data_IF_113334755661
#
_entry.id   IF_113334755661
#
_cell.length_a   1.000
_cell.length_b   1.000
_cell.length_c   1.000
_cell.angle_alpha   90.00
_cell.angle_beta   90.00
_cell.angle_gamma   90.00
#
_symmetry.space_group_name_H-M   'P 1'
#
loop_
_entity.id
_entity.type
_entity.pdbx_description
1 polymer ?
#
# COMPACT_ATOMS: atom_id res chain seq x y z
N UNK A 1 41.91 -3.04 -12.91
CA UNK A 1 41.02 -3.48 -12.82
C UNK A 1 40.62 -4.60 -12.60
N UNK A 2 39.97 -5.22 -11.14
CA UNK A 2 39.48 -6.70 -11.52
C UNK A 2 38.45 -7.16 -11.97
N UNK A 3 38.02 -7.82 -12.91
CA UNK A 3 37.24 -7.87 -14.36
C UNK A 3 36.04 -9.08 -13.55
N UNK A 4 36.60 -9.58 -12.52
CA UNK A 4 35.53 -10.69 -12.01
C UNK A 4 35.41 -10.24 -10.60
N UNK A 5 34.11 -10.28 -9.81
CA UNK A 5 33.74 -10.09 -8.77
C UNK A 5 33.77 -11.67 -8.33
N UNK A 6 34.71 -12.09 -6.67
CA UNK A 6 34.11 -13.08 -6.14
C UNK A 6 32.74 -13.34 -6.17
N UNK A 7 32.42 -15.29 -5.06
CA UNK A 7 31.76 -15.37 -4.72
C UNK A 7 31.00 -15.01 -3.83
N UNK A 8 32.24 -14.50 -3.03
CA UNK A 8 31.36 -13.76 -1.55
C UNK A 8 30.72 -12.23 -2.27
N UNK A 9 31.40 -11.62 -2.86
CA UNK A 9 31.57 -10.11 -3.30
C UNK A 9 29.83 -10.21 -4.12
N UNK A 10 29.20 -11.45 -5.17
CA UNK A 10 28.10 -11.67 -5.63
C UNK A 10 27.10 -11.53 -4.30
N UNK A 11 27.32 -12.73 -3.68
CA UNK A 11 26.52 -13.01 -2.36
C UNK A 11 26.01 -12.02 -2.04
N UNK A 12 26.72 -11.11 -0.98
CA UNK A 12 26.64 -9.59 -0.43
C UNK A 12 26.01 -8.52 -1.27
N UNK A 13 25.92 -8.17 -2.56
CA UNK A 13 25.72 -7.64 -3.18
C UNK A 13 23.70 -8.23 -3.49
N UNK A 14 23.95 -9.03 -3.66
CA UNK A 14 22.10 -9.68 -3.84
C UNK A 14 21.50 -9.69 -2.71
N UNK A 15 22.00 -9.61 -1.65
CA UNK A 15 21.71 -9.60 -0.28
C UNK A 15 20.96 -7.82 0.33
N UNK A 16 22.07 -7.07 -0.47
CA UNK A 16 21.67 -5.94 -0.52
C UNK A 16 21.08 -5.45 -0.96
N UNK A 17 20.87 -6.01 -2.55
CA UNK A 17 19.68 -5.74 -3.39
C UNK A 17 18.29 -5.97 -3.12
N UNK A 18 18.66 -7.43 -2.23
CA UNK A 18 16.85 -7.91 -1.84
C UNK A 18 16.71 -6.93 -0.75
N UNK A 19 17.13 -6.56 0.01
CA UNK A 19 17.34 -6.14 1.54
C UNK A 19 16.44 -4.48 1.03
N UNK A 20 17.18 -3.70 -0.30
CA UNK A 20 16.97 -2.55 -0.67
C UNK A 20 15.48 -2.40 -0.77
N UNK A 21 14.99 -3.47 -2.47
CA UNK A 21 13.70 -4.10 -2.60
C UNK A 21 12.84 -4.22 -1.24
N UNK A 22 12.98 -5.17 -0.69
CA UNK A 22 11.99 -5.37 0.13
C UNK A 22 11.44 -4.07 1.08
N UNK A 23 12.59 -2.70 1.51
CA UNK A 23 12.40 -1.59 1.86
C UNK A 23 11.90 -0.86 1.47
N UNK A 24 12.03 -0.67 0.12
CA UNK A 24 11.18 0.57 -1.16
C UNK A 24 9.80 -0.58 -1.34
N UNK A 25 9.25 -1.80 -0.89
CA UNK A 25 8.17 -2.54 -0.68
C UNK A 25 7.12 -1.83 -0.14
N UNK A 26 8.18 -2.29 1.57
CA UNK A 26 7.62 -1.59 2.63
C UNK A 26 7.32 0.01 2.68
N UNK A 27 7.58 0.70 1.96
CA UNK A 27 7.65 2.44 1.77
C UNK A 27 6.16 2.13 1.32
N UNK A 28 6.48 1.83 -0.50
CA UNK A 28 5.16 1.84 -0.32
C UNK A 28 3.89 0.98 -0.35
N UNK A 29 3.71 0.38 0.50
CA UNK A 29 3.02 -0.39 1.60
C UNK A 29 2.46 0.90 2.28
N UNK A 30 3.06 1.50 3.25
CA UNK A 30 3.01 2.28 4.16
C UNK A 30 2.42 3.89 3.47
N UNK A 31 2.47 4.63 1.94
CA UNK A 31 2.06 5.19 1.17
C UNK A 31 1.08 4.59 1.29
N UNK A 32 0.44 3.78 0.62
CA UNK A 32 -0.86 3.37 0.07
C UNK A 32 -1.94 2.95 1.34
N UNK A 33 -1.14 2.78 2.13
CA UNK A 33 -2.10 2.87 3.64
C UNK A 33 -2.47 4.08 4.03
N UNK A 34 -1.48 4.98 3.87
CA UNK A 34 -1.96 6.37 3.94
C UNK A 34 -3.49 7.11 3.06
N UNK A 35 -2.76 6.77 1.39
CA UNK A 35 -4.23 6.89 0.21
C UNK A 35 -5.10 6.17 0.97
N UNK A 36 -5.19 5.02 1.12
CA UNK A 36 -6.50 3.95 1.66
C UNK A 36 -7.72 5.01 2.21
N UNK A 37 -6.78 5.59 3.73
CA UNK A 37 -7.20 6.12 4.80
C UNK A 37 -7.97 7.57 4.45
N UNK A 38 -7.21 8.17 3.08
CA UNK A 38 -7.57 9.55 2.21
C UNK A 38 -8.55 9.31 1.49
N UNK A 39 -9.07 8.34 0.77
CA UNK A 39 -9.66 7.83 -0.01
C UNK A 39 -10.63 7.52 0.67
N UNK A 40 -10.64 6.96 1.62
CA UNK A 40 -11.99 6.02 2.86
C UNK A 40 -12.71 7.71 2.99
N UNK A 41 -11.74 8.67 3.50
CA UNK A 41 -12.62 9.97 4.12
C UNK A 41 -13.43 10.45 3.06
N UNK A 42 -12.89 10.82 2.09
CA UNK A 42 -13.38 11.15 0.59
C UNK A 42 -15.20 10.30 0.33
N UNK A 43 -15.29 9.29 0.30
CA UNK A 43 -15.89 8.44 0.44
C UNK A 43 -16.90 8.90 0.86
N UNK A 44 -17.18 8.69 2.25
CA UNK A 44 -17.36 8.63 3.40
C UNK A 44 -18.35 10.06 3.30
N UNK A 45 -17.66 11.11 2.76
CA UNK A 45 -17.70 12.35 3.15
C UNK A 45 -18.81 12.90 1.73
N UNK A 46 -18.57 12.29 0.95
CA UNK A 46 -19.38 12.29 -0.73
C UNK A 46 -20.46 11.33 -0.28
N UNK A 47 -20.19 10.39 -0.11
CA UNK A 47 -21.53 9.14 0.75
C UNK A 47 -22.38 10.45 1.68
N UNK A 48 -22.58 10.97 2.46
CA UNK A 48 -22.99 11.54 3.84
C UNK A 48 -23.64 13.24 2.55
N UNK A 49 -22.81 13.93 1.57
CA UNK A 49 -23.07 14.79 0.91
C UNK A 49 -24.22 14.29 -0.12
N UNK A 50 -24.37 13.03 -0.39
CA UNK A 50 -25.07 12.52 -1.55
C UNK A 50 -24.62 12.82 -2.76
N UNK A 51 -22.92 13.00 -3.01
CA UNK A 51 -22.64 13.39 -4.10
C UNK A 51 -21.99 12.30 -4.72
N UNK A 52 -22.78 11.33 -5.58
CA UNK A 52 -22.71 9.93 -6.07
C UNK A 52 -21.43 9.72 -7.22
N UNK A 53 -21.19 10.83 -7.85
CA UNK A 53 -19.98 10.79 -8.57
C UNK A 53 -19.23 11.17 -8.14
N UNK A 54 -18.37 11.99 -7.12
CA UNK A 54 -17.25 11.78 -6.60
C UNK A 54 -17.19 10.29 -5.02
N UNK A 55 -18.32 10.34 -4.82
CA UNK A 55 -18.66 8.47 -3.80
C UNK A 55 -17.65 7.09 -5.33
N UNK A 56 -17.84 7.25 -6.00
CA UNK A 56 -17.98 6.75 -6.97
C UNK A 56 -16.01 6.84 -7.09
N UNK A 57 -15.52 8.14 -7.78
CA UNK A 57 -14.44 8.27 -7.59
C UNK A 57 -13.62 7.54 -6.82
N UNK A 58 -13.99 8.07 -5.56
CA UNK A 58 -12.86 7.67 -4.08
C UNK A 58 -13.13 6.06 -4.07
N UNK A 59 -14.53 5.57 -4.39
CA UNK A 59 -14.36 4.06 -4.32
C UNK A 59 -13.58 3.12 -5.29
N UNK A 60 -13.50 4.01 -6.54
CA UNK A 60 -12.57 3.23 -7.79
C UNK A 60 -11.14 3.31 -7.28
N UNK A 61 -10.84 4.78 -6.85
CA UNK A 61 -9.48 4.83 -6.20
C UNK A 61 -9.06 3.82 -5.67
N UNK A 62 -9.66 3.66 -4.05
CA UNK A 62 -9.57 3.14 -3.39
C UNK A 62 -9.08 1.37 -3.54
N UNK A 63 -10.37 0.85 -4.83
CA UNK A 63 -9.95 -0.33 -5.43
C UNK A 63 -8.48 -0.57 -5.62
N UNK A 64 -8.31 0.51 -6.65
CA UNK A 64 -6.56 0.17 -7.09
C UNK A 64 -6.06 0.16 -6.19
N UNK A 65 -6.22 1.44 -5.22
CA UNK A 65 -4.48 1.22 -4.19
C UNK A 65 -4.77 0.14 -3.18
N UNK A 66 -6.13 -0.64 -3.05
CA UNK A 66 -5.99 -1.64 -1.97
C UNK A 66 -5.23 -3.02 -3.10
N UNK A 67 -5.58 -3.34 -4.08
CA UNK A 67 -5.39 -4.19 -4.89
C UNK A 67 -4.04 -4.18 -4.80
N UNK A 68 -3.15 -2.94 -5.25
CA UNK A 68 -1.67 -2.45 -5.66
C UNK A 68 -0.76 -3.25 -4.40
N UNK A 69 -1.50 -2.68 -2.76
CA UNK A 69 -1.61 -2.87 -1.66
C UNK A 69 -1.06 -4.38 -0.98
N UNK A 70 -2.01 -5.16 -1.72
CA UNK A 70 -2.15 -6.68 -1.47
C UNK A 70 -0.68 -7.03 -2.24
N UNK A 71 -0.25 -6.76 -3.26
CA UNK A 71 0.17 -7.05 -4.30
C UNK A 71 1.77 -6.70 -3.64
N UNK A 72 1.73 -5.89 -3.79
CA UNK A 72 3.55 -5.35 -2.53
C UNK A 72 3.60 -5.68 -1.57
N UNK A 73 2.55 -6.53 -0.78
CA UNK A 73 2.58 -7.38 0.32
C UNK A 73 2.38 -8.75 0.01
N UNK A 74 2.14 -9.47 -0.79
CA UNK A 74 2.42 -10.75 -1.60
C UNK A 74 4.12 -10.55 -1.94
N UNK A 75 4.64 -9.58 -2.48
CA UNK A 75 6.21 -9.53 -2.87
C UNK A 75 6.65 -9.60 -1.59
N UNK A 76 6.70 -9.03 -0.90
CA UNK A 76 7.48 -8.59 -0.19
C UNK A 76 7.94 -10.03 0.89
N UNK A 77 6.42 -10.91 0.83
CA UNK A 77 6.56 -12.01 0.88
C UNK A 77 7.36 -13.12 0.62
N UNK A 78 6.92 -12.58 -0.84
CA UNK A 78 7.81 -13.75 -1.53
C UNK A 78 8.88 -13.75 -1.83
N UNK A 79 9.70 -12.74 -1.55
CA UNK A 79 11.11 -12.14 -1.36
C UNK A 79 11.88 -12.93 -0.02
N UNK A 80 11.20 -12.26 0.79
CA UNK A 80 11.69 -12.96 2.21
C UNK A 80 11.47 -14.55 2.25
N UNK A 81 10.71 -15.12 1.68
CA UNK A 81 10.40 -16.27 1.52
C UNK A 81 11.49 -16.89 0.46
N UNK A 82 11.85 -16.36 -0.23
CA UNK A 82 13.38 -16.58 -1.14
C UNK A 82 14.69 -16.02 -0.57
N UNK A 83 15.12 -15.76 0.17
CA UNK A 83 15.83 -15.15 0.93
C UNK A 83 16.32 -16.00 2.03
N UNK A 84 15.05 -16.71 2.29
CA UNK A 84 15.38 -17.59 3.23
C UNK A 84 15.24 -19.12 2.98
N UNK A 85 14.85 -19.60 1.60
CA UNK A 85 15.48 -20.91 1.38
C UNK A 85 16.84 -20.96 0.21
N UNK A 86 17.50 -20.53 0.25
CA UNK A 86 18.60 -20.00 -0.81
C UNK A 86 19.88 -19.40 -0.84
N UNK A 87 20.84 -19.92 -1.19
CA UNK A 87 22.07 -19.77 -1.13
C UNK A 87 22.37 -18.67 -2.02
N UNK A 88 22.42 -17.54 -2.00
CA UNK A 88 22.54 -15.93 -2.30
C UNK A 88 23.45 -15.86 -3.53
N UNK A 89 24.50 -16.68 -3.37
CA UNK A 89 25.63 -16.63 -4.64
C UNK A 89 25.49 -17.65 -6.12
N UNK A 90 23.94 -17.94 -6.22
CA UNK A 90 23.02 -18.62 -7.33
C UNK A 90 22.26 -17.45 -7.92
N UNK A 91 22.07 -16.34 -7.30
CA UNK A 91 21.64 -15.35 -7.72
C UNK A 91 22.10 -14.51 -8.91
N UNK A 92 21.37 -14.48 -9.91
CA UNK A 92 21.84 -13.81 -10.89
C UNK A 92 21.74 -12.33 -10.93
N UNK A 93 23.14 -11.85 -11.61
CA UNK A 93 23.16 -10.51 -11.88
C UNK A 93 21.91 -9.31 -12.33
N UNK A 94 21.16 -10.33 -13.07
CA UNK A 94 19.83 -9.68 -13.34
C UNK A 94 18.92 -9.85 -12.41
N UNK A 95 18.93 -10.68 -11.75
CA UNK A 95 17.83 -10.51 -10.29
C UNK A 95 18.40 -9.08 -9.70
N UNK A 96 19.28 -9.07 -9.04
CA UNK A 96 20.25 -8.00 -8.95
C UNK A 96 19.53 -6.48 -9.23
N UNK A 97 19.51 -6.42 -10.80
CA UNK A 97 19.08 -5.39 -11.39
C UNK A 97 17.60 -5.34 -11.83
N UNK A 98 16.82 -6.30 -11.81
CA UNK A 98 15.74 -6.48 -11.48
C UNK A 98 15.30 -5.63 -10.23
N UNK A 99 15.65 -6.14 -9.09
CA UNK A 99 15.36 -5.34 -7.93
C UNK A 99 15.27 -4.00 -7.82
N UNK A 100 16.43 -2.97 -8.12
CA UNK A 100 17.10 -1.91 -8.49
C UNK A 100 15.98 -1.49 -9.03
N UNK A 101 15.50 -1.47 -10.09
CA UNK A 101 14.61 -1.33 -11.25
C UNK A 101 12.93 -0.80 -10.48
N UNK A 102 12.62 -2.16 -9.29
CA UNK A 102 11.33 -2.33 -8.86
C UNK A 102 11.51 -1.44 -7.75
N UNK A 103 12.31 -1.12 -7.15
CA UNK A 103 12.92 -0.05 -6.28
C UNK A 103 12.62 1.48 -6.78
N UNK A 104 13.09 0.98 -7.98
CA UNK A 104 12.83 2.64 -9.54
C UNK A 104 12.02 3.04 -8.77
N UNK A 105 10.87 2.26 -9.54
CA UNK A 105 9.35 2.51 -10.05
C UNK A 105 8.67 2.54 -8.90
N UNK A 106 8.82 1.84 -7.95
CA UNK A 106 7.79 1.98 -6.59
C UNK A 106 8.30 2.98 -6.11
N UNK A 107 9.66 3.98 -5.80
CA UNK A 107 9.77 5.49 -5.11
C UNK A 107 9.05 6.22 -5.95
N UNK A 108 8.81 5.85 -7.49
CA UNK A 108 7.91 7.01 -7.79
C UNK A 108 6.46 6.90 -7.50
N UNK A 109 6.01 6.13 -7.08
CA UNK A 109 4.62 5.81 -6.21
C UNK A 109 4.76 6.18 -5.16
N UNK A 110 5.52 6.26 -4.59
CA UNK A 110 5.79 6.87 -3.37
C UNK A 110 5.82 8.40 -2.97
N UNK A 111 6.34 8.97 -4.04
CA UNK A 111 6.10 10.48 -3.91
C UNK A 111 5.13 11.26 -4.58
N UNK A 112 4.09 10.35 -4.89
CA UNK A 112 3.22 10.77 -5.51
C UNK A 112 2.12 11.63 -4.51
N UNK A 113 2.33 12.43 -4.08
CA UNK A 113 1.51 13.12 -2.66
C UNK A 113 0.14 13.37 -2.39
N UNK A 114 -0.65 13.56 -4.08
CA UNK A 114 -2.39 13.91 -4.11
C UNK A 114 -3.00 12.94 -4.84
N UNK A 115 -3.52 12.00 -4.74
CA UNK A 115 -4.43 10.68 -5.96
C UNK A 115 -5.66 12.40 -6.72
N UNK A 116 -6.33 12.98 -5.62
CA UNK A 116 -7.26 13.23 -6.40
C UNK A 116 -6.79 14.63 -7.50
N UNK A 117 -5.91 15.28 -7.12
CA UNK A 117 -5.26 16.08 -7.62
C UNK A 117 -4.80 16.20 -9.29
N UNK A 118 -3.60 14.99 -8.68
CA UNK A 118 -2.75 13.89 -9.97
C UNK A 118 -3.15 12.63 -10.15
N UNK A 119 -4.39 12.46 -10.13
CA UNK A 119 -4.89 10.97 -10.44
C UNK A 119 -4.15 10.20 -11.59
N UNK A 120 -4.05 10.91 -12.66
CA UNK A 120 -3.55 10.42 -14.01
C UNK A 120 -1.58 10.23 -13.24
N UNK A 121 -1.48 11.12 -13.15
CA UNK A 121 0.14 10.63 -12.67
C UNK A 121 0.40 9.71 -12.09
N UNK A 122 -0.73 9.51 -10.97
CA UNK A 122 -0.59 8.57 -9.73
C UNK A 122 -1.10 6.78 -10.65
N UNK A 123 -2.15 6.79 -11.00
CA UNK A 123 -2.43 5.60 -12.25
C UNK A 123 -0.97 5.33 -12.97
N UNK A 124 -0.70 6.28 -13.61
CA UNK A 124 0.89 6.55 -14.54
C UNK A 124 1.85 5.94 -13.47
N UNK A 125 2.12 5.84 -12.40
CA UNK A 125 3.41 5.59 -10.98
C UNK A 125 2.78 4.41 -11.26
N UNK A 126 1.43 4.07 -10.71
CA UNK A 126 1.32 2.55 -10.16
C UNK A 126 1.31 1.21 -11.75
N UNK A 127 1.05 1.73 -12.43
CA UNK A 127 0.96 1.11 -13.85
C UNK A 127 2.49 0.51 -14.15
N UNK A 128 3.37 1.78 -13.75
CA UNK A 128 4.88 0.86 -14.25
C UNK A 128 5.69 0.66 -13.26
N UNK A 129 5.08 0.67 -11.68
CA UNK A 129 5.23 0.15 -11.23
C UNK A 129 5.02 -1.70 -10.84
N UNK A 130 3.64 -1.83 -11.15
CA UNK A 130 3.07 -3.15 -11.49
C UNK A 130 3.90 -3.90 -12.75
N UNK A 131 3.84 -3.19 -13.95
CA UNK A 131 4.86 -4.01 -14.69
C UNK A 131 6.19 -4.54 -14.56
N UNK A 132 6.93 -3.63 -13.25
CA UNK A 132 8.10 -4.27 -12.71
C UNK A 132 8.27 -5.13 -11.86
N UNK A 133 6.98 -4.99 -11.49
CA UNK A 133 6.41 -6.20 -10.21
C UNK A 133 6.46 -7.57 -11.04
N UNK A 134 5.34 -7.30 -12.08
CA UNK A 134 5.11 -8.55 -12.94
C UNK A 134 6.44 -9.29 -13.58
N UNK A 135 7.70 -8.47 -13.68
CA UNK A 135 8.96 -8.80 -14.51
C UNK A 135 9.51 -9.38 -13.53
N UNK A 136 9.15 -8.87 -12.09
CA UNK A 136 9.98 -9.73 -10.70
C UNK A 136 9.44 -11.02 -10.28
N UNK A 137 7.91 -11.02 -10.90
CA UNK A 137 7.47 -12.40 -10.47
C UNK A 137 7.75 -13.37 -11.48
N UNK A 138 7.45 -12.79 -12.79
CA UNK A 138 7.68 -14.23 -13.91
C UNK A 138 9.14 -15.28 -13.85
N UNK A 139 10.09 -13.71 -13.27
CA UNK A 139 11.38 -14.37 -12.84
C UNK A 139 11.64 -15.52 -11.46
N UNK A 140 10.42 -14.99 -10.69
CA UNK A 140 10.25 -15.87 -9.02
C UNK A 140 9.57 -17.15 -9.41
N UNK A 141 8.74 -17.16 -10.57
CA UNK A 141 7.72 -18.21 -11.18
C UNK A 141 8.76 -18.97 -11.75
N UNK A 142 9.83 -18.50 -12.63
CA UNK A 142 11.13 -19.31 -13.30
C UNK A 142 11.82 -20.02 -12.56
N UNK A 143 11.63 -19.89 -11.67
CA UNK A 143 12.39 -20.11 -10.67
C UNK A 143 11.90 -21.31 -9.66
N UNK A 144 10.29 -21.49 -9.49
CA UNK A 144 10.01 -22.12 -8.92
C UNK A 144 9.34 -21.98 -7.70
N UNK A 145 9.35 -20.71 -7.12
CA UNK A 145 8.89 -19.79 -6.39
C UNK A 145 7.45 -18.89 -6.51
N UNK A 146 6.13 -19.41 -7.25
CA UNK A 146 5.14 -18.47 -7.46
C UNK A 146 4.03 -18.88 -6.48
N UNK A 147 3.17 -17.91 -5.92
CA UNK A 147 2.15 -17.56 -4.81
C UNK A 147 0.60 -16.88 -5.73
N UNK A 148 -0.08 -17.34 -5.33
CA UNK A 148 -1.77 -17.68 -5.94
C UNK A 148 -2.26 -16.45 -5.85
N UNK A 149 -2.58 -15.73 -6.59
CA UNK A 149 -3.39 -14.34 -6.30
C UNK A 149 -4.71 -14.41 -5.61
N UNK A 150 -5.46 -13.89 -4.59
CA UNK A 150 -6.90 -13.98 -4.36
C UNK A 150 -7.83 -13.70 -5.62
N UNK A 151 -9.02 -14.05 -5.10
CA UNK A 151 -10.11 -13.15 -6.08
C UNK A 151 -10.62 -12.03 -5.94
N UNK A 152 -10.99 -11.53 -7.07
CA UNK A 152 -11.88 -10.11 -7.11
C UNK A 152 -12.80 -9.98 -6.64
N UNK A 153 -14.03 -10.89 -6.33
CA UNK A 153 -15.06 -10.72 -4.84
C UNK A 153 -15.00 -11.02 -3.78
N UNK A 154 -13.59 -11.46 -3.22
CA UNK A 154 -13.00 -11.12 -2.06
C UNK A 154 -12.64 -9.49 -1.55
N UNK A 155 -12.20 -8.76 -2.87
CA UNK A 155 -11.41 -7.33 -2.88
C UNK A 155 -13.06 -6.19 -2.41
N UNK A 156 -14.33 -6.85 -3.12
CA UNK A 156 -15.48 -5.93 -3.23
C UNK A 156 -15.98 -5.91 -1.99
N UNK A 157 -16.11 -6.73 -1.33
CA UNK A 157 -16.34 -6.97 0.17
C UNK A 157 -15.26 -6.36 0.89
N UNK A 158 -14.46 -6.36 1.21
CA UNK A 158 -13.36 -6.25 2.00
C UNK A 158 -13.44 -4.69 1.80
N UNK A 159 -13.79 -4.12 0.95
CA UNK A 159 -13.86 -2.62 0.80
C UNK A 159 -14.98 -1.88 1.31
N UNK A 160 -16.06 -2.56 0.97
CA UNK A 160 -17.67 -1.86 1.10
C UNK A 160 -16.84 -1.89 2.88
N UNK A 161 -16.91 -3.25 3.97
CA UNK A 161 -16.22 -3.26 5.36
C UNK A 161 -15.34 -2.11 5.55
N UNK A 162 -14.44 -2.01 5.04
CA UNK A 162 -13.47 -0.95 5.35
C UNK A 162 -14.16 0.44 5.27
N UNK A 163 -15.07 0.92 4.25
CA UNK A 163 -15.29 1.93 4.08
C UNK A 163 -16.43 2.40 5.50
N UNK A 164 -17.23 1.17 5.90
CA UNK A 164 -18.24 1.13 6.91
C UNK A 164 -18.12 1.07 8.05
N UNK A 165 -16.69 0.22 8.26
CA UNK A 165 -16.22 -0.10 9.34
C UNK A 165 -15.69 1.32 10.31
N UNK A 166 -14.50 2.17 9.71
CA UNK A 166 -14.00 3.27 9.77
C UNK A 166 -15.18 4.40 10.23
N UNK A 167 -16.26 4.53 9.36
CA UNK A 167 -17.45 5.15 9.44
C UNK A 167 -17.98 5.11 10.85
N UNK A 168 -18.18 3.64 11.38
CA UNK A 168 -18.97 3.71 12.78
C UNK A 168 -17.46 3.47 13.73
N UNK A 169 -16.55 3.74 13.43
CA UNK A 169 -15.65 4.06 14.47
C UNK A 169 -15.25 5.95 14.72
N UNK A 170 -15.37 6.34 14.13
CA UNK A 170 -15.10 7.57 13.97
C UNK A 170 -16.52 8.37 14.60
N UNK A 171 -17.46 7.89 13.99
CA UNK A 171 -18.77 8.04 15.05
C UNK A 171 -19.15 8.11 15.95
N UNK A 172 -18.64 6.57 17.15
CA UNK A 172 -18.65 6.16 18.18
C UNK A 172 -17.74 7.49 19.18
N UNK A 173 -16.36 8.13 18.24
CA UNK A 173 -15.54 8.71 19.03
C UNK A 173 -16.20 10.30 18.92
N UNK A 174 -16.96 10.71 17.90
CA UNK A 174 -17.42 11.89 18.20
C UNK A 174 -18.92 11.85 18.80
N UNK A 175 -19.52 11.04 19.14
CA UNK A 175 -20.65 10.80 19.84
C UNK A 175 -20.16 11.01 21.23
N UNK A 176 -19.10 10.49 21.44
CA UNK A 176 -18.48 10.65 22.91
C UNK A 176 -17.77 11.76 23.33
N UNK A 177 -17.61 12.30 22.01
CA UNK A 177 -17.12 14.12 22.37
C UNK A 177 -18.13 14.99 22.33
N UNK A 178 -19.22 14.69 21.89
CA UNK A 178 -20.24 15.82 21.72
C UNK A 178 -20.99 15.36 23.08
N UNK A 179 -21.25 14.50 23.68
CA UNK A 179 -22.00 13.69 25.25
C UNK A 179 -20.86 14.47 26.10
N UNK A 180 -19.95 14.48 26.18
CA UNK A 180 -18.46 15.07 27.09
C UNK A 180 -19.18 16.91 27.00
N UNK A 181 -19.18 17.55 25.70
CA UNK A 181 -19.62 19.02 25.67
C UNK A 181 -21.01 19.05 26.04
N UNK A 182 -21.80 18.59 26.07
CA UNK A 182 -23.02 18.52 26.14
C UNK A 182 -23.33 18.61 28.30
N UNK A 183 -22.48 17.32 28.76
CA UNK A 183 -22.16 17.91 30.16
C UNK A 183 -21.27 18.58 30.67
N UNK A 184 -20.52 18.86 30.34
CA UNK A 184 -19.95 20.43 30.51
C UNK A 184 -20.53 21.91 30.32
N UNK A 185 -21.96 21.77 28.97
CA UNK A 185 -22.16 22.86 29.03
C UNK A 185 -23.70 22.47 30.52
N UNK A 186 -24.15 21.68 30.91
CA UNK A 186 -25.20 21.40 31.60
C UNK A 186 -24.90 22.01 32.95
N UNK A 187 -23.70 21.41 32.93
CA UNK A 187 -22.72 21.71 34.33
C UNK A 187 -22.14 23.07 34.60
N UNK A 188 -22.22 24.21 33.58
CA UNK A 188 -22.14 25.41 33.31
C UNK A 188 -23.55 26.44 33.29
N UNK A 189 -24.53 25.77 33.20
CA UNK A 189 -26.11 26.15 33.35
C UNK A 189 -26.15 25.83 34.48
N UNK A 190 -26.03 24.67 35.04
CA UNK A 190 -26.55 24.85 36.81
C UNK A 190 -25.42 25.58 37.91
N UNK A 191 -24.69 25.62 37.40
CA UNK A 191 -23.84 26.65 38.30
C UNK A 191 -23.80 28.33 37.66
N UNK A 192 -24.66 28.09 36.99
CA UNK A 192 -25.39 29.48 36.32
C UNK A 192 -27.06 30.34 37.25
N UNK A 193 -27.21 28.82 38.02
CA UNK A 193 -29.07 29.32 38.85
C UNK A 193 -28.93 29.24 39.96
N UNK A 194 -27.61 28.90 40.82
CA UNK A 194 -26.75 28.86 41.98
C UNK A 194 -26.69 30.47 42.25
#
# INVERSE_FOLDING_TARGET
>A
MKLFKSKAEKAMEAKLAIRQGINELKKCDRSLEKKKDELISYAQEAKKQGIMQQYGVAVSGLKMVYAYQKRCKAMILQIEMTESMRDLTTMSSQFVKLMGNVGKEVSKVTKATQFLKNQMDFEKGMLSAETAMEQLEGFLEGSGMAFEAGTEADIDKEIENMIDATGAAKISVLDEEIDRRLAESEKKRSALKE
#
